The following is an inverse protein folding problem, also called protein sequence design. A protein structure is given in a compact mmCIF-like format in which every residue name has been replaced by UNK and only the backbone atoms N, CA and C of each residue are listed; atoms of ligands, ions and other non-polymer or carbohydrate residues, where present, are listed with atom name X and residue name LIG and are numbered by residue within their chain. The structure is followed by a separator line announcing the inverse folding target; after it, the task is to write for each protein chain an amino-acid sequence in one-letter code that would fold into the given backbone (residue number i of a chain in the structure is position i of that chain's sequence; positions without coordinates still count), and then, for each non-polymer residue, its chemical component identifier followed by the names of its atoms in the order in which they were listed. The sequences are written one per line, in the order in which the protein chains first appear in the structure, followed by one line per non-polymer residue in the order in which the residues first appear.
data_IF_615511492736
#
_entry.id   IF_615511492736
#
_cell.length_a   1.000
_cell.length_b   1.000
_cell.length_c   1.000
_cell.angle_alpha   90.00
_cell.angle_beta   90.00
_cell.angle_gamma   90.00
#
_symmetry.space_group_name_H-M   'P 1'
#
loop_
_entity.id
_entity.type
_entity.pdbx_description
1 polymer ?
#
# COMPACT_ATOMS: atom_id res chain seq x y z
N UNK A 1 18.72 14.12 -18.83
CA UNK A 1 17.68 15.25 -18.68
C UNK A 1 18.53 16.09 -17.96
N UNK A 2 19.05 17.34 -18.25
CA UNK A 2 19.70 18.38 -17.43
C UNK A 2 18.93 18.41 -16.07
N UNK A 3 20.01 18.33 -15.07
CA UNK A 3 20.04 18.46 -13.44
C UNK A 3 19.46 20.09 -13.41
N UNK A 4 18.29 20.41 -13.27
CA UNK A 4 17.60 21.82 -12.94
C UNK A 4 18.07 21.88 -12.03
N UNK A 5 19.29 22.05 -11.33
CA UNK A 5 20.39 22.76 -10.14
C UNK A 5 19.73 24.43 -9.64
N UNK A 6 18.45 24.16 -8.32
CA UNK A 6 18.36 25.21 -7.65
C UNK A 6 19.38 26.23 -6.94
N UNK A 7 18.95 27.02 -6.97
CA UNK A 7 20.05 28.14 -7.09
C UNK A 7 19.69 28.01 -4.85
N UNK A 8 20.35 28.29 -4.07
CA UNK A 8 20.24 28.48 -2.48
C UNK A 8 18.58 29.22 -2.54
N UNK A 9 18.61 30.68 -2.96
CA UNK A 9 17.73 31.53 -2.67
C UNK A 9 16.01 30.40 -3.21
N UNK A 10 16.24 29.94 -4.60
CA UNK A 10 14.99 29.24 -4.64
C UNK A 10 14.46 27.23 -3.53
N UNK A 11 15.76 27.24 -3.65
CA UNK A 11 15.70 26.33 -2.15
C UNK A 11 15.03 26.48 -1.15
N UNK A 12 15.23 27.99 -0.50
CA UNK A 12 14.74 28.42 0.57
C UNK A 12 13.42 28.92 0.68
N UNK A 13 12.98 29.34 -0.66
CA UNK A 13 11.21 29.54 -1.25
C UNK A 13 10.96 28.27 -0.84
N UNK A 14 11.49 26.87 -1.91
CA UNK A 14 10.99 26.01 -1.96
C UNK A 14 10.42 25.56 -0.31
N UNK A 15 11.78 25.51 0.50
CA UNK A 15 11.56 25.19 1.98
C UNK A 15 10.26 26.36 2.69
N UNK A 16 9.85 26.94 2.63
CA UNK A 16 9.09 27.89 3.01
C UNK A 16 7.43 27.74 2.62
N UNK A 17 7.73 27.51 1.27
CA UNK A 17 6.26 26.70 0.41
C UNK A 17 6.42 25.54 1.90
N UNK A 18 6.85 24.51 1.50
CA UNK A 18 6.51 23.62 2.13
C UNK A 18 6.53 23.38 3.75
N UNK A 19 7.14 24.23 4.57
CA UNK A 19 6.72 24.66 5.73
C UNK A 19 5.27 25.32 6.15
N UNK A 20 5.03 26.33 5.16
CA UNK A 20 3.70 26.75 4.81
C UNK A 20 2.44 25.57 5.13
N UNK A 21 2.65 24.66 4.23
CA UNK A 21 1.72 23.41 3.96
C UNK A 21 1.84 22.67 4.98
N UNK A 22 3.23 22.44 5.61
CA UNK A 22 2.90 21.83 6.91
C UNK A 22 2.32 22.51 7.70
N UNK A 23 2.69 23.77 8.37
CA UNK A 23 1.46 24.66 9.44
C UNK A 23 0.13 24.54 9.17
N UNK A 24 -0.22 24.44 8.01
CA UNK A 24 -2.12 24.45 7.06
C UNK A 24 -2.52 23.45 6.89
N UNK A 25 -1.93 22.44 6.70
CA UNK A 25 -2.54 20.97 5.88
C UNK A 25 -2.01 19.87 6.73
N UNK A 26 -1.11 19.87 7.06
CA UNK A 26 -1.02 18.40 8.24
C UNK A 26 -2.25 18.15 9.40
N UNK A 27 -2.33 16.95 9.15
CA UNK A 27 -3.43 16.65 10.26
C UNK A 27 -3.08 15.99 11.62
N UNK A 28 -1.93 16.58 11.66
CA UNK A 28 -1.63 15.84 13.38
C UNK A 28 -1.59 17.54 14.12
N UNK A 29 -0.70 16.88 15.27
CA UNK A 29 -0.76 18.24 16.42
C UNK A 29 -0.43 19.15 15.53
N UNK A 30 -0.33 20.75 15.67
CA UNK A 30 0.44 21.56 15.15
C UNK A 30 1.76 21.68 15.10
N UNK A 31 2.75 21.74 14.10
CA UNK A 31 4.00 21.35 14.03
C UNK A 31 5.17 22.07 14.53
N UNK A 32 6.04 22.46 15.23
CA UNK A 32 6.86 23.26 15.35
C UNK A 32 7.58 23.45 14.10
N UNK A 33 7.50 24.16 12.90
CA UNK A 33 8.06 24.59 12.02
C UNK A 33 9.13 25.40 11.66
N UNK A 34 9.23 26.10 13.27
CA UNK A 34 10.37 26.71 13.36
C UNK A 34 11.44 26.19 13.62
N UNK A 35 11.44 25.12 14.66
CA UNK A 35 12.07 23.98 15.32
C UNK A 35 12.69 23.39 13.88
N UNK A 36 11.46 22.62 12.81
CA UNK A 36 12.01 21.95 11.78
C UNK A 36 13.27 23.12 10.75
N UNK A 37 12.76 24.30 11.05
CA UNK A 37 13.48 25.40 10.11
C UNK A 37 14.95 24.71 10.50
N UNK A 38 15.00 25.58 11.91
CA UNK A 38 16.54 25.70 12.10
C UNK A 38 17.25 24.29 12.43
N UNK A 39 16.83 23.34 12.26
CA UNK A 39 17.47 21.49 12.00
C UNK A 39 17.89 21.29 10.43
N UNK A 40 16.89 21.97 9.77
CA UNK A 40 17.09 21.05 8.64
C UNK A 40 17.67 22.44 7.21
N UNK A 41 17.49 23.28 7.51
CA UNK A 41 17.63 24.86 6.56
C UNK A 41 18.65 24.69 5.86
N UNK A 42 19.79 24.47 6.65
CA UNK A 42 21.68 24.87 6.54
C UNK A 42 21.60 23.56 5.39
N UNK A 43 21.14 22.07 5.95
CA UNK A 43 21.56 21.65 4.75
C UNK A 43 20.69 21.16 3.77
N UNK A 44 19.18 21.44 3.59
CA UNK A 44 18.53 21.95 2.77
C UNK A 44 18.92 22.37 1.56
N UNK A 45 19.37 23.99 2.30
CA UNK A 45 20.32 25.25 1.21
C UNK A 45 21.29 25.20 0.72
N UNK A 46 22.19 23.87 1.36
CA UNK A 46 23.46 23.54 0.97
C UNK A 46 23.66 22.47 -0.10
N UNK A 47 22.05 22.25 -0.52
CA UNK A 47 22.64 20.61 -1.55
C UNK A 47 22.31 21.03 -2.71
N UNK A 48 23.67 21.57 -3.67
CA UNK A 48 23.50 21.74 -4.94
C UNK A 48 23.09 20.66 -5.89
N UNK A 49 23.07 19.27 -5.70
CA UNK A 49 22.08 18.62 -6.40
C UNK A 49 20.41 18.07 -5.86
N UNK A 50 19.66 17.98 -7.34
CA UNK A 50 18.00 17.56 -7.11
C UNK A 50 18.24 16.70 -6.05
N UNK A 51 18.59 15.39 -5.85
CA UNK A 51 18.72 14.35 -5.42
C UNK A 51 19.12 14.79 -3.96
N UNK A 52 20.11 14.93 -3.61
CA UNK A 52 20.59 15.43 -2.40
C UNK A 52 19.48 16.63 -1.65
N UNK A 53 18.93 17.16 -2.61
CA UNK A 53 17.90 18.52 -1.99
C UNK A 53 16.90 17.39 -2.11
N UNK A 54 16.19 16.45 -2.59
CA UNK A 54 14.65 15.99 -2.19
C UNK A 54 15.73 15.14 -0.79
N UNK A 55 16.86 14.47 -0.73
CA UNK A 55 16.45 13.52 0.51
C UNK A 55 16.79 14.28 1.86
N UNK A 56 17.14 15.62 1.67
CA UNK A 56 17.22 16.79 2.65
C UNK A 56 15.98 17.05 3.04
N UNK A 57 15.35 17.76 2.04
CA UNK A 57 13.57 17.83 2.57
C UNK A 57 12.81 16.18 3.16
N UNK A 58 12.80 14.92 2.76
CA UNK A 58 12.44 14.31 2.55
C UNK A 58 13.22 13.85 4.22
N UNK A 59 14.52 13.62 4.64
CA UNK A 59 14.92 13.83 5.78
C UNK A 59 14.04 14.74 7.05
N UNK A 60 13.61 16.19 6.70
CA UNK A 60 12.99 17.02 7.37
C UNK A 60 11.68 16.91 7.69
N UNK A 61 11.07 15.80 6.44
CA UNK A 61 9.21 15.47 6.67
C UNK A 61 9.46 14.19 7.41
N UNK A 62 10.33 13.17 7.66
CA UNK A 62 10.22 12.14 8.44
C UNK A 62 9.97 12.51 10.19
N UNK A 63 10.23 13.73 10.71
CA UNK A 63 10.55 14.54 11.83
C UNK A 63 8.99 15.20 12.19
N UNK A 64 7.80 14.45 11.04
CA UNK A 64 6.87 14.42 11.52
C UNK A 64 6.39 13.31 11.99
N UNK A 65 7.00 12.37 12.38
CA UNK A 65 6.94 11.21 13.04
C UNK A 65 5.50 10.20 12.29
N UNK A 66 5.03 10.50 11.31
CA UNK A 66 3.47 9.70 10.46
C UNK A 66 4.19 9.12 9.22
N UNK A 67 3.40 8.38 8.47
CA UNK A 67 3.77 7.81 7.24
C UNK A 67 3.24 8.77 6.57
N UNK A 68 3.57 8.06 4.80
CA UNK A 68 3.15 9.04 3.70
C UNK A 68 3.49 10.07 3.64
N UNK A 69 4.23 10.83 4.23
CA UNK A 69 4.84 12.38 4.19
C UNK A 69 6.00 11.88 2.57
N UNK A 70 6.30 13.19 2.24
CA UNK A 70 7.27 12.67 1.19
C UNK A 70 7.59 14.61 0.34
N UNK A 71 8.68 14.40 -0.42
CA UNK A 71 8.89 15.65 -1.30
C UNK A 71 9.31 14.75 -2.36
N UNK A 72 8.91 15.16 -3.63
CA UNK A 72 9.51 14.95 -5.25
C UNK A 72 9.45 15.93 -5.94
N UNK A 73 9.96 15.93 -7.04
CA UNK A 73 9.64 16.48 -8.53
C UNK A 73 8.38 16.23 -9.15
N UNK A 74 7.87 16.91 -10.12
CA UNK A 74 6.18 16.55 -10.28
C UNK A 74 6.79 15.54 -11.23
N UNK A 75 8.11 15.21 -12.18
CA UNK A 75 8.54 14.35 -13.46
C UNK A 75 9.07 12.81 -12.66
N UNK A 76 9.30 13.35 -11.27
CA UNK A 76 9.48 12.18 -10.97
C UNK A 76 8.68 10.95 -10.86
N UNK A 77 8.75 9.69 -10.86
CA UNK A 77 7.82 8.22 -10.99
C UNK A 77 7.56 8.34 -9.41
N UNK A 78 6.08 8.62 -9.27
CA UNK A 78 5.34 7.80 -7.97
C UNK A 78 4.99 6.36 -7.02
N UNK A 79 6.13 5.84 -8.11
CA UNK A 79 5.77 4.42 -7.89
C UNK A 79 7.23 4.11 -7.53
N UNK A 80 8.13 3.57 -6.30
CA UNK A 80 8.85 3.21 -6.19
C UNK A 80 9.56 2.30 -6.83
N UNK A 81 10.55 1.86 -7.75
CA UNK A 81 10.71 0.51 -8.63
C UNK A 81 10.55 -0.77 -7.97
N UNK A 82 10.67 -0.84 -6.50
CA UNK A 82 10.74 -2.15 -6.09
C UNK A 82 9.21 -2.38 -5.65
N UNK A 83 8.39 -1.23 -5.74
CA UNK A 83 6.60 -1.67 -5.59
C UNK A 83 6.28 -1.79 -7.35
N UNK A 84 7.05 -1.73 -8.22
CA UNK A 84 6.58 -1.73 -9.37
C UNK A 84 6.80 -3.20 -9.86
N UNK A 85 7.97 -3.79 -9.10
CA UNK A 85 7.79 -5.24 -10.03
C UNK A 85 7.31 -6.40 -9.24
N UNK A 86 6.21 -5.71 -8.65
CA UNK A 86 4.73 -6.72 -7.48
C UNK A 86 5.17 -7.56 -7.20
N UNK A 87 6.04 -7.07 -6.06
CA UNK A 87 7.11 -8.15 -5.02
C UNK A 87 7.28 -7.73 -3.89
N UNK A 88 7.76 -8.36 -2.96
CA UNK A 88 7.74 -7.71 -1.51
C UNK A 88 9.29 -8.72 -1.28
N UNK A 89 9.99 -8.47 -0.28
CA UNK A 89 11.27 -8.97 0.35
C UNK A 89 11.29 -9.41 1.76
N UNK A 90 11.83 -10.73 2.31
CA UNK A 90 12.02 -10.84 3.39
C UNK A 90 13.47 -11.10 3.23
N UNK A 91 14.25 -10.67 4.68
CA UNK A 91 15.27 -11.67 5.14
C UNK A 91 15.21 -13.12 4.85
N UNK A 92 16.67 -13.40 4.98
CA UNK A 92 16.73 -14.88 4.81
C UNK A 92 18.42 -15.60 4.92
N UNK A 93 18.44 -16.29 6.14
CA UNK A 93 19.89 -16.42 6.30
C UNK A 93 20.05 -18.00 5.40
N UNK A 94 21.27 -17.76 4.65
CA UNK A 94 21.60 -19.18 3.96
C UNK A 94 23.04 -19.01 4.04
N UNK A 95 23.27 -20.45 3.65
CA UNK A 95 24.92 -20.37 3.55
C UNK A 95 25.94 -19.46 2.81
N UNK A 96 25.47 -18.36 1.89
CA UNK A 96 26.10 -17.21 1.94
C UNK A 96 25.72 -16.27 3.05
N UNK A 97 24.90 -16.40 4.16
CA UNK A 97 24.82 -15.29 4.72
C UNK A 97 23.81 -14.71 4.72
N UNK A 98 23.02 -13.68 5.37
CA UNK A 98 22.05 -13.04 4.99
C UNK A 98 21.76 -11.90 3.92
N UNK A 99 20.71 -12.46 3.25
CA UNK A 99 19.93 -12.28 1.81
C UNK A 99 19.04 -11.84 1.79
N UNK A 100 18.24 -10.89 0.47
CA UNK A 100 17.47 -10.66 0.29
C UNK A 100 16.33 -12.04 -0.40
N UNK A 101 15.13 -12.70 -0.02
CA UNK A 101 14.41 -13.25 -0.82
C UNK A 101 13.28 -12.90 -1.22
N UNK A 102 12.71 -13.38 -2.32
CA UNK A 102 11.24 -13.25 -2.41
C UNK A 102 10.19 -13.56 -1.94
N UNK A 103 9.70 -12.73 -1.20
CA UNK A 103 8.81 -13.72 0.35
C UNK A 103 7.35 -13.18 -0.75
N UNK A 104 6.49 -12.47 -1.52
CA UNK A 104 5.44 -12.33 -1.92
C UNK A 104 5.90 -12.16 -3.87
N UNK A 105 4.84 -12.41 -4.63
CA UNK A 105 5.14 -12.35 -5.74
C UNK A 105 3.76 -12.63 -6.56
N UNK A 106 3.28 -10.99 -6.93
CA UNK A 106 1.90 -11.20 -7.52
C UNK A 106 2.14 -11.92 -9.27
N UNK A 107 0.54 -12.12 -8.66
CA UNK A 107 0.88 -12.43 -10.66
C UNK A 107 0.25 -11.39 -11.27
N UNK A 108 0.73 -11.28 -12.89
CA UNK A 108 0.88 -10.40 -13.43
C UNK A 108 1.88 -9.36 -13.08
N UNK A 109 2.39 -9.14 -12.24
CA UNK A 109 3.52 -8.45 -11.91
C UNK A 109 4.86 -8.39 -13.26
N UNK A 110 5.74 -7.67 -12.63
CA UNK A 110 6.39 -7.82 -13.21
C UNK A 110 8.04 -8.81 -12.93
N UNK A 111 8.00 -9.18 -11.20
CA UNK A 111 8.47 -10.36 -11.13
C UNK A 111 7.55 -11.16 -11.50
N UNK A 112 7.18 -11.81 -11.69
CA UNK A 112 6.41 -13.14 -11.86
C UNK A 112 6.39 -13.34 -13.49
N UNK A 113 6.11 -12.39 -14.44
CA UNK A 113 6.55 -12.32 -15.81
C UNK A 113 8.10 -12.84 -16.20
N UNK A 114 8.87 -12.31 -15.05
CA UNK A 114 10.37 -12.64 -15.16
C UNK A 114 10.61 -14.21 -14.61
N UNK A 115 9.69 -14.59 -14.03
CA UNK A 115 9.30 -16.34 -13.74
C UNK A 115 10.09 -16.22 -12.47
N UNK A 116 10.65 -14.99 -11.25
CA UNK A 116 10.50 -14.89 -10.59
C UNK A 116 9.73 -15.63 -9.43
N UNK A 117 10.04 -16.47 -8.30
CA UNK A 117 8.58 -16.93 -7.33
C UNK A 117 9.24 -16.87 -5.83
N UNK A 118 8.12 -16.83 -5.06
CA UNK A 118 8.39 -16.84 -3.40
C UNK A 118 9.13 -18.04 -3.11
N UNK A 119 10.35 -17.45 -2.69
CA UNK A 119 11.76 -18.16 -1.85
C UNK A 119 12.88 -18.04 -2.75
N UNK A 120 12.86 -17.21 -4.05
CA UNK A 120 14.08 -17.25 -4.75
C UNK A 120 14.81 -16.03 -3.74
N UNK A 121 16.11 -16.40 -3.95
CA UNK A 121 17.09 -15.46 -2.91
C UNK A 121 18.09 -14.92 -3.96
N UNK A 122 17.66 -13.38 -3.60
CA UNK A 122 18.59 -12.71 -4.25
C UNK A 122 20.45 -12.27 -3.98
N UNK A 123 20.41 -12.97 -5.01
CA UNK A 123 22.28 -13.05 -5.25
C UNK A 123 22.84 -11.80 -5.61
N UNK A 124 22.62 -11.34 -6.68
CA UNK A 124 23.49 -9.96 -7.67
C UNK A 124 21.88 -9.42 -8.09
N UNK A 125 22.18 -7.93 -8.33
CA UNK A 125 21.40 -7.66 -9.55
C UNK A 125 22.85 -6.49 -10.54
N UNK A 126 22.68 -6.52 -11.54
CA UNK A 126 23.42 -5.97 -12.75
C UNK A 126 24.70 -5.91 -12.61
N UNK A 127 25.04 -7.78 -11.76
CA UNK A 127 26.43 -7.71 -11.68
C UNK A 127 27.16 -7.40 -10.37
N UNK A 128 25.76 -6.74 -9.25
CA UNK A 128 26.64 -6.38 -8.51
C UNK A 128 26.15 -7.26 -7.27
N UNK A 129 26.96 -7.61 -6.35
CA UNK A 129 26.08 -8.26 -4.83
C UNK A 129 25.07 -7.91 -4.45
N UNK A 130 24.29 -8.31 -3.98
CA UNK A 130 23.04 -7.06 -2.69
C UNK A 130 23.10 -8.23 -1.64
N UNK A 131 23.17 -7.73 -0.55
CA UNK A 131 22.82 -7.79 0.95
C UNK A 131 22.24 -6.87 1.66
N UNK A 132 21.23 -7.78 2.70
CA UNK A 132 20.89 -6.85 3.71
C UNK A 132 21.66 -5.47 4.43
N UNK A 133 21.83 -4.83 5.18
CA UNK A 133 20.39 -4.12 4.85
C UNK A 133 20.22 -2.89 3.84
N UNK A 134 20.60 -3.23 2.67
CA UNK A 134 21.14 -2.69 1.65
C UNK A 134 20.08 -2.58 1.11
N UNK A 135 19.27 -1.43 -0.20
CA UNK A 135 17.65 -1.88 -0.90
C UNK A 135 17.86 -2.28 -1.92
N UNK A 136 17.02 -2.84 -2.56
CA UNK A 136 17.15 -3.28 -3.90
C UNK A 136 17.13 -1.96 -5.07
N UNK A 137 18.00 -1.35 -6.04
CA UNK A 137 18.58 -0.89 -6.97
C UNK A 137 17.31 -0.39 -7.87
N UNK A 138 16.01 -1.07 -7.85
CA UNK A 138 15.03 -1.09 -8.78
C UNK A 138 14.78 0.57 -9.26
N UNK A 139 14.96 0.84 -10.63
CA UNK A 139 14.48 2.06 -11.50
C UNK A 139 13.16 1.56 -12.43
N UNK A 140 12.31 2.86 -12.38
CA UNK A 140 11.48 2.31 -13.37
C UNK A 140 11.97 3.01 -14.93
N UNK A 141 11.74 1.90 -15.59
CA UNK A 141 11.60 1.72 -17.47
C UNK A 141 13.12 0.99 -17.48
N UNK A 142 14.17 0.59 -16.20
CA UNK A 142 15.39 -0.17 -16.58
C UNK A 142 15.32 -1.56 -16.42
N UNK A 143 16.00 -2.04 -17.20
CA UNK A 143 16.31 -3.31 -17.09
C UNK A 143 17.00 -3.99 -16.14
N UNK A 144 17.15 -5.21 -15.62
CA UNK A 144 18.42 -5.83 -14.73
C UNK A 144 18.47 -7.04 -14.82
N UNK A 145 19.66 -7.71 -15.08
CA UNK A 145 19.81 -8.86 -14.73
C UNK A 145 19.75 -9.15 -13.37
N UNK A 146 19.04 -10.06 -12.64
CA UNK A 146 18.93 -10.56 -11.54
C UNK A 146 19.02 -12.05 -11.44
N UNK A 147 20.50 -12.60 -10.53
CA UNK A 147 21.00 -13.24 -10.39
C UNK A 147 20.21 -14.01 -8.66
N UNK A 148 19.80 -15.39 -9.06
CA UNK A 148 18.46 -15.79 -7.87
C UNK A 148 19.34 -17.30 -8.22
N UNK A 149 19.07 -17.64 -6.77
CA UNK A 149 19.16 -18.98 -6.24
C UNK A 149 17.80 -19.33 -5.70
N UNK A 150 17.41 -21.04 -6.28
CA UNK A 150 16.02 -21.37 -6.19
C UNK A 150 16.38 -22.68 -5.30
N UNK A 151 15.43 -22.97 -4.30
CA UNK A 151 15.24 -24.30 -3.56
C UNK A 151 15.87 -25.47 -3.71
N UNK A 152 16.17 -25.66 -5.28
CA UNK A 152 16.85 -26.99 -5.60
C UNK A 152 17.89 -26.79 -6.13
N UNK A 153 18.70 -25.27 -5.45
CA UNK A 153 19.92 -25.33 -5.85
C UNK A 153 20.78 -24.37 -7.12
N UNK A 154 19.62 -24.41 -7.76
CA UNK A 154 20.35 -24.13 -9.49
C UNK A 154 19.91 -22.33 -9.07
N UNK A 155 20.94 -21.87 -9.74
CA UNK A 155 21.00 -20.59 -10.05
C UNK A 155 20.98 -20.30 -11.23
N UNK A 156 19.94 -19.17 -11.46
CA UNK A 156 18.73 -18.72 -12.48
C UNK A 156 19.49 -17.17 -12.89
N UNK A 157 19.51 -16.59 -14.39
CA UNK A 157 19.56 -14.90 -14.49
C UNK A 157 18.65 -14.69 -15.12
N UNK A 158 17.38 -14.42 -14.53
CA UNK A 158 16.31 -13.70 -15.59
C UNK A 158 16.22 -12.10 -15.83
N UNK A 159 16.20 -11.55 -16.53
CA UNK A 159 15.72 -10.37 -17.05
C UNK A 159 14.73 -9.77 -16.24
N UNK A 160 14.70 -9.09 -15.57
CA UNK A 160 13.52 -8.22 -15.02
C UNK A 160 13.73 -6.68 -15.55
N UNK A 161 12.56 -6.65 -16.10
CA UNK A 161 11.95 -5.40 -16.84
C UNK A 161 11.14 -4.64 -15.87
N UNK A 162 12.03 -3.60 -15.25
CA UNK A 162 11.17 -2.69 -14.05
C UNK A 162 9.97 -1.92 -14.96
N UNK A 163 8.88 -2.06 -14.85
CA UNK A 163 8.08 -1.26 -15.60
C UNK A 163 7.63 0.52 -15.44
N UNK A 164 7.19 1.04 -16.45
CA UNK A 164 6.95 2.67 -16.09
C UNK A 164 5.14 2.46 -16.27
N UNK A 165 4.66 3.63 -15.62
CA UNK A 165 3.50 3.88 -15.37
C UNK A 165 3.22 4.18 -16.69
N UNK A 166 1.66 3.55 -17.52
CA UNK A 166 1.50 3.68 -18.67
C UNK A 166 0.94 5.07 -18.77
N UNK A 167 0.21 6.19 -18.12
CA UNK A 167 -0.21 7.17 -18.19
C UNK A 167 0.01 8.48 -17.18
N UNK A 168 0.15 9.51 -17.82
CA UNK A 168 0.73 10.56 -16.75
C UNK A 168 -0.83 10.81 -15.63
N UNK A 169 -1.78 10.05 -16.22
CA UNK A 169 -3.23 10.29 -15.53
C UNK A 169 -3.02 8.65 -14.40
N UNK A 170 -2.30 8.18 -14.53
CA UNK A 170 -2.40 6.79 -13.86
C UNK A 170 -0.49 6.82 -13.13
N UNK A 171 0.01 7.45 -12.60
CA UNK A 171 1.10 7.97 -12.02
C UNK A 171 1.67 6.47 -11.65
N UNK A 172 0.95 5.42 -11.25
CA UNK A 172 1.16 3.93 -10.41
C UNK A 172 1.18 3.10 -11.13
N UNK A 173 2.38 2.38 -11.08
CA UNK A 173 2.52 1.18 -12.00
C UNK A 173 1.39 -0.26 -11.40
N UNK A 174 0.43 -0.56 -12.40
CA UNK A 174 -0.46 -1.38 -11.74
C UNK A 174 -0.31 -2.61 -12.41
N UNK A 175 -0.41 -3.75 -12.13
CA UNK A 175 -0.05 -5.15 -12.28
C UNK A 175 -1.16 -5.74 -13.35
N UNK A 176 -0.69 -6.40 -14.48
CA UNK A 176 -1.73 -6.81 -15.38
C UNK A 176 -2.95 -7.45 -14.85
N UNK A 177 -2.63 -8.21 -13.78
CA UNK A 177 -3.80 -8.81 -12.82
C UNK A 177 -3.68 -8.80 -11.19
N UNK A 178 -4.39 -7.82 -10.98
CA UNK A 178 -4.35 -7.19 -9.93
C UNK A 178 -4.95 -8.49 -8.52
N UNK A 179 -6.66 -8.81 -9.60
CA UNK A 179 -7.41 -9.88 -8.82
C UNK A 179 -6.83 -11.29 -9.32
N UNK A 180 -6.45 -12.34 -8.58
CA UNK A 180 -6.15 -13.95 -8.84
C UNK A 180 -7.39 -14.40 -8.43
N UNK A 181 -7.77 -15.47 -8.59
CA UNK A 181 -8.39 -16.58 -7.89
C UNK A 181 -8.50 -18.13 -8.10
N UNK A 182 -8.29 -18.83 -7.45
CA UNK A 182 -7.91 -20.34 -7.79
C UNK A 182 -8.93 -21.42 -6.45
N UNK A 183 -8.92 -22.60 -6.92
CA UNK A 183 -9.62 -23.50 -5.65
C UNK A 183 -8.46 -24.46 -4.96
N UNK A 184 -8.03 -24.30 -3.98
CA UNK A 184 -6.87 -25.25 -3.13
C UNK A 184 -8.26 -26.58 -3.25
N UNK A 185 -6.96 -27.54 -2.61
CA UNK A 185 -7.66 -28.65 -1.96
C UNK A 185 -8.75 -28.17 -1.36
N UNK A 186 -9.85 -29.66 -0.82
CA UNK A 186 -11.25 -29.60 0.15
C UNK A 186 -12.02 -28.50 -0.13
N UNK A 187 -11.97 -27.59 -1.51
CA UNK A 187 -13.06 -27.08 -2.05
C UNK A 187 -12.79 -25.63 -1.63
N UNK A 188 -11.60 -25.40 -0.98
CA UNK A 188 -11.32 -23.96 -0.36
C UNK A 188 -11.01 -22.82 -1.78
N UNK A 189 -11.69 -21.81 -1.80
CA UNK A 189 -11.43 -20.92 -2.74
C UNK A 189 -10.43 -19.63 -2.23
N UNK A 190 -9.38 -19.72 -2.85
CA UNK A 190 -8.49 -18.74 -2.60
C UNK A 190 -8.53 -17.12 -3.58
N UNK A 191 -8.78 -16.21 -3.21
CA UNK A 191 -8.76 -15.01 -3.59
C UNK A 191 -7.39 -14.34 -3.19
N UNK A 192 -6.56 -13.94 -4.02
CA UNK A 192 -5.53 -12.57 -4.09
C UNK A 192 -5.89 -11.54 -4.55
N UNK A 193 -5.53 -10.66 -3.80
CA UNK A 193 -5.89 -8.77 -4.51
C UNK A 193 -4.38 -8.45 -4.06
N UNK A 194 -3.89 -7.87 -4.85
CA UNK A 194 -2.22 -7.45 -4.92
C UNK A 194 -2.40 -5.97 -4.90
N UNK A 195 -3.38 -5.05 -4.98
CA UNK A 195 -3.80 -3.76 -4.88
C UNK A 195 -4.95 -3.33 -4.78
N UNK A 196 -5.32 -2.07 -4.47
CA UNK A 196 -6.58 -1.63 -4.97
C UNK A 196 -5.93 -0.31 -5.80
N UNK A 197 -6.21 -0.13 -7.16
CA UNK A 197 -5.42 0.69 -8.40
C UNK A 197 -6.75 1.54 -8.38
N UNK A 198 -6.05 2.94 -8.53
CA UNK A 198 -7.36 4.19 -8.71
C UNK A 198 -8.20 4.56 -7.80
N UNK A 199 -8.25 5.88 -7.74
CA UNK A 199 -8.94 6.48 -6.94
C UNK A 199 -10.36 5.79 -6.19
N UNK A 200 -11.43 4.88 -7.18
CA UNK A 200 -12.52 4.58 -7.05
C UNK A 200 -12.41 3.06 -7.05
N UNK A 201 -11.56 2.87 -7.58
CA UNK A 201 -11.04 1.18 -8.30
C UNK A 201 -12.54 0.26 -8.47
N UNK A 202 -12.94 1.31 -9.62
CA UNK A 202 -14.37 0.25 -10.28
C UNK A 202 -14.01 -1.12 -11.05
N UNK A 203 -12.82 -0.78 -11.77
CA UNK A 203 -12.34 -2.43 -12.08
C UNK A 203 -12.08 -3.30 -11.41
N UNK A 204 -11.52 -3.07 -10.10
CA UNK A 204 -11.03 -3.89 -9.13
C UNK A 204 -12.31 -4.57 -8.22
N UNK A 205 -13.20 -3.83 -8.36
CA UNK A 205 -14.00 -4.18 -7.80
C UNK A 205 -15.11 -4.90 -8.36
N UNK A 206 -15.05 -4.81 -9.58
CA UNK A 206 -15.98 -5.63 -10.64
C UNK A 206 -15.15 -7.06 -10.52
N UNK A 207 -13.95 -7.17 -10.86
CA UNK A 207 -13.13 -8.23 -10.84
C UNK A 207 -13.33 -9.18 -9.71
N UNK A 208 -13.05 -8.60 -8.26
CA UNK A 208 -13.27 -8.96 -7.14
C UNK A 208 -14.72 -9.86 -6.70
N UNK A 209 -15.82 -8.99 -7.21
CA UNK A 209 -17.29 -9.39 -7.59
C UNK A 209 -17.21 -10.58 -8.16
N UNK A 210 -16.45 -10.70 -9.39
CA UNK A 210 -16.84 -11.93 -10.23
C UNK A 210 -15.81 -12.90 -10.15
N UNK A 211 -14.96 -12.58 -9.33
CA UNK A 211 -13.91 -14.02 -8.71
C UNK A 211 -14.48 -14.71 -7.25
N UNK A 212 -15.20 -13.94 -6.56
CA UNK A 212 -15.80 -14.58 -5.74
C UNK A 212 -17.10 -15.15 -6.04
N UNK A 213 -17.94 -14.96 -7.20
CA UNK A 213 -18.60 -15.18 -7.86
C UNK A 213 -18.76 -16.39 -8.33
N UNK A 214 -17.34 -16.98 -9.23
CA UNK A 214 -16.88 -18.18 -9.88
C UNK A 214 -16.20 -19.34 -8.96
N UNK A 215 -15.86 -18.61 -8.04
CA UNK A 215 -15.38 -19.71 -7.05
C UNK A 215 -16.10 -19.94 -5.89
N UNK A 216 -17.73 -19.55 -5.91
CA UNK A 216 -18.85 -20.06 -5.38
C UNK A 216 -18.54 -21.50 -4.50
N UNK A 217 -18.14 -21.08 -2.98
CA UNK A 217 -17.21 -22.05 -2.21
C UNK A 217 -17.72 -21.32 -0.71
N UNK A 218 -18.05 -22.52 0.07
CA UNK A 218 -18.34 -22.03 1.57
C UNK A 218 -17.14 -21.90 2.49
N UNK A 219 -15.59 -21.88 1.71
CA UNK A 219 -14.72 -21.54 2.59
C UNK A 219 -13.46 -20.84 1.62
N UNK A 220 -13.29 -19.40 2.15
CA UNK A 220 -12.73 -18.36 1.24
C UNK A 220 -11.42 -17.92 1.92
N UNK A 221 -10.24 -18.37 1.18
CA UNK A 221 -8.88 -17.93 1.80
C UNK A 221 -8.89 -16.16 1.03
N UNK A 222 -9.19 -15.34 1.57
CA UNK A 222 -8.47 -14.01 0.98
C UNK A 222 -7.05 -13.38 1.38
N UNK A 223 -6.35 -13.19 0.20
CA UNK A 223 -5.05 -13.35 0.49
C UNK A 223 -4.54 -11.78 0.31
N UNK A 224 -4.33 -10.75 1.29
CA UNK A 224 -4.02 -9.54 1.02
C UNK A 224 -1.85 -9.40 1.08
N UNK A 225 -1.51 -10.18 1.42
CA UNK A 225 0.05 -10.41 1.77
C UNK A 225 0.61 -9.45 0.43
N UNK A 226 1.58 -8.94 1.05
CA UNK A 226 2.58 -7.54 -0.17
C UNK A 226 1.56 -6.55 -0.75
N UNK A 227 -0.05 -6.45 -0.63
CA UNK A 227 -0.51 -5.67 -0.49
C UNK A 227 -0.01 -4.39 0.06
N UNK A 228 0.14 -3.36 -1.53
CA UNK A 228 0.40 -1.90 -0.63
C UNK A 228 -1.18 -1.13 -0.34
N UNK A 229 -1.80 -1.24 -0.67
CA UNK A 229 -3.00 -0.38 -0.63
C UNK A 229 -3.93 0.07 -1.88
N UNK A 230 -4.07 1.12 -1.98
CA UNK A 230 -4.29 1.95 -3.19
C UNK A 230 -5.78 2.46 -3.18
N UNK A 231 -6.74 2.79 -3.57
CA UNK A 231 -7.90 3.27 -3.64
C UNK A 231 -9.17 2.80 -3.06
N UNK A 232 -10.34 3.28 -2.77
CA UNK A 232 -11.73 2.98 -1.96
C UNK A 232 -11.96 1.60 -2.56
N UNK A 233 -11.35 1.01 -4.00
CA UNK A 233 -11.79 -0.43 -4.26
C UNK A 233 -12.39 -1.20 -3.43
N UNK A 234 -11.05 -1.21 -2.44
CA UNK A 234 -11.27 -2.27 -1.60
C UNK A 234 -12.65 -1.99 -0.53
N UNK A 235 -13.37 -0.92 -0.46
CA UNK A 235 -14.58 -1.47 0.05
C UNK A 235 -15.50 -2.27 -0.80
N UNK A 236 -15.58 -2.82 -2.15
CA UNK A 236 -15.96 -3.68 -2.46
C UNK A 236 -15.64 -5.17 -1.88
N UNK A 237 -14.24 -5.23 -1.44
CA UNK A 237 -13.92 -6.58 -0.58
C UNK A 237 -14.58 -6.51 0.89
N UNK A 238 -14.63 -5.35 1.32
CA UNK A 238 -15.56 -5.66 2.73
C UNK A 238 -17.03 -5.80 2.90
N UNK A 239 -17.80 -4.92 1.23
CA UNK A 239 -19.06 -5.56 0.96
C UNK A 239 -19.34 -6.76 0.66
N UNK A 240 -18.40 -7.51 -0.07
CA UNK A 240 -18.18 -9.17 -0.12
C UNK A 240 -18.76 -10.08 1.28
N UNK A 241 -17.86 -9.57 2.13
CA UNK A 241 -18.02 -10.53 3.85
C UNK A 241 -19.26 -10.24 4.39
N UNK A 242 -19.89 -9.17 4.21
CA UNK A 242 -21.02 -8.75 5.04
C UNK A 242 -22.50 -8.51 4.20
N UNK A 243 -23.42 -8.80 5.30
CA UNK A 243 -24.81 -8.79 4.57
C UNK A 243 -25.04 -7.85 4.83
N UNK A 244 -24.92 -6.65 5.70
CA UNK A 244 -25.46 -5.42 5.73
C UNK A 244 -24.96 -4.49 5.65
N UNK A 245 -25.50 -3.08 5.49
CA UNK A 245 -24.83 -1.80 5.35
C UNK A 245 -24.35 -1.70 6.96
N UNK A 246 -22.76 -2.02 6.79
CA UNK A 246 -22.14 -1.30 8.01
C UNK A 246 -21.07 -0.08 7.93
N UNK A 247 -20.76 0.65 8.99
CA UNK A 247 -19.76 1.60 9.09
C UNK A 247 -18.30 0.57 9.09
N UNK A 248 -17.33 1.03 7.79
CA UNK A 248 -15.84 1.07 7.91
C UNK A 248 -15.03 1.49 8.71
N UNK A 249 -15.30 3.08 8.54
CA UNK A 249 -14.85 3.54 9.65
C UNK A 249 -14.85 5.43 8.78
N UNK A 250 -14.14 5.84 9.40
CA UNK A 250 -14.26 7.86 9.27
C UNK A 250 -12.53 8.34 9.00
N UNK A 251 -12.70 9.40 8.24
CA UNK A 251 -11.43 10.15 7.99
C UNK A 251 -12.15 11.54 8.51
N UNK A 252 -11.09 12.51 9.18
CA UNK A 252 -11.32 13.51 9.76
C UNK A 252 -9.92 14.09 9.21
N UNK A 253 -10.55 15.47 8.62
CA UNK A 253 -9.45 16.51 8.16
C UNK A 253 -9.24 17.35 9.49
N UNK A 254 -8.20 18.20 9.34
CA UNK A 254 -7.90 19.08 10.11
C UNK A 254 -8.75 19.67 11.37
N UNK A 255 -9.48 20.51 10.20
CA UNK A 255 -10.49 21.15 10.43
C UNK A 255 -11.75 20.36 11.34
N UNK A 256 -12.13 19.58 11.04
CA UNK A 256 -13.11 18.64 11.51
C UNK A 256 -11.95 17.95 12.72
N UNK A 257 -11.47 17.45 12.70
CA UNK A 257 -10.59 17.01 14.01
C UNK A 257 -10.89 18.23 15.29
N UNK A 258 -10.05 19.78 15.04
CA UNK A 258 -10.12 20.61 15.81
C UNK A 258 -11.70 20.73 16.02
N UNK A 259 -12.80 20.86 14.91
CA UNK A 259 -13.89 21.18 15.49
C UNK A 259 -14.44 19.87 16.50
N UNK A 260 -13.86 18.76 16.99
CA UNK A 260 -14.67 17.73 17.48
C UNK A 260 -15.67 17.10 16.76
N UNK A 261 -15.36 16.71 15.88
CA UNK A 261 -16.93 16.50 14.99
C UNK A 261 -16.45 14.81 14.78
N UNK A 262 -17.81 14.24 15.47
CA UNK A 262 -17.83 12.94 15.09
C UNK A 262 -18.57 12.03 13.73
N UNK A 263 -18.64 11.11 13.52
CA UNK A 263 -18.59 10.19 12.28
C UNK A 263 -19.69 9.97 11.66
N UNK A 264 -21.37 10.45 13.11
CA UNK A 264 -22.26 11.00 12.86
C UNK A 264 -22.92 12.44 11.53
N UNK A 265 -22.06 13.12 12.01
CA UNK A 265 -21.52 14.37 11.26
C UNK A 265 -21.16 14.16 10.11
N UNK A 266 -20.49 13.41 9.52
CA UNK A 266 -19.93 13.06 8.23
C UNK A 266 -20.27 13.34 7.03
N UNK A 267 -20.19 13.65 6.02
CA UNK A 267 -20.90 12.91 4.87
C UNK A 267 -20.67 11.46 4.40
N UNK A 268 -21.74 10.67 4.15
CA UNK A 268 -21.55 9.16 4.46
C UNK A 268 -21.07 8.53 2.46
N UNK A 269 -19.93 7.75 2.63
CA UNK A 269 -19.74 7.36 1.25
C UNK A 269 -19.83 5.49 1.50
N UNK A 270 -21.08 5.05 0.47
CA UNK A 270 -21.76 4.08 1.00
C UNK A 270 -21.60 3.28 -0.88
N UNK A 271 -21.05 3.63 -1.99
CA UNK A 271 -20.82 3.19 -3.38
C UNK A 271 -19.81 3.70 -3.68
N UNK A 272 -19.66 2.64 -4.37
CA UNK A 272 -18.56 2.55 -5.70
C UNK A 272 -19.63 2.83 -6.90
N UNK A 273 -19.05 4.15 -7.48
CA UNK A 273 -19.97 4.27 -8.78
C UNK A 273 -19.63 3.76 -9.77
N UNK A 274 -20.75 3.01 -10.47
CA UNK A 274 -20.64 2.29 -11.38
C UNK A 274 -20.16 2.61 -12.58
N UNK A 275 -20.49 3.89 -13.10
CA UNK A 275 -19.64 4.48 -14.30
C UNK A 275 -19.05 6.14 -14.14
N UNK A 276 -18.67 6.46 -14.93
CA UNK A 276 -17.59 8.09 -14.94
C UNK A 276 -18.47 8.83 -13.98
N UNK A 277 -19.90 9.12 -14.96
CA UNK A 277 -20.46 9.94 -14.76
C UNK A 277 -21.50 9.53 -13.23
N UNK A 278 -21.20 9.26 -12.29
CA UNK A 278 -21.54 9.13 -10.79
C UNK A 278 -20.08 9.46 -10.17
N UNK A 279 -18.60 10.07 -10.44
CA UNK A 279 -17.73 10.43 -9.75
C UNK A 279 -18.07 12.10 -9.26
N UNK A 280 -18.52 12.87 -10.68
CA UNK A 280 -18.30 13.73 -10.18
C UNK A 280 -19.32 14.75 -8.99
N UNK A 281 -20.62 13.89 -8.89
CA UNK A 281 -21.15 14.27 -7.59
C UNK A 281 -20.56 13.60 -6.47
N UNK A 282 -19.86 12.59 -6.49
CA UNK A 282 -18.67 12.33 -5.15
C UNK A 282 -18.03 13.12 -5.22
N UNK A 283 -16.90 13.85 -5.89
CA UNK A 283 -15.89 14.12 -6.03
C UNK A 283 -16.24 15.92 -5.32
N UNK A 284 -18.02 16.41 -6.02
CA UNK A 284 -18.27 17.75 -5.28
C UNK A 284 -18.95 17.22 -3.90
N UNK A 285 -18.94 16.10 -3.18
CA UNK A 285 -19.54 15.83 -1.71
C UNK A 285 -17.76 15.92 -1.48
N UNK A 286 -16.69 15.07 -1.66
CA UNK A 286 -15.51 15.00 -1.00
C UNK A 286 -14.81 16.26 -0.73
N UNK A 287 -15.07 17.16 -1.45
CA UNK A 287 -14.54 18.54 -1.87
C UNK A 287 -15.15 19.63 -0.88
N UNK A 288 -16.61 19.47 -0.79
CA UNK A 288 -17.17 20.32 0.00
C UNK A 288 -16.96 19.70 2.05
N UNK A 289 -16.59 18.28 2.04
CA UNK A 289 -16.41 17.58 2.94
C UNK A 289 -15.24 17.99 4.05
N UNK A 290 -14.26 18.81 2.88
CA UNK A 290 -12.82 18.59 3.61
C UNK A 290 -12.09 17.65 3.91
N UNK A 291 -12.25 16.29 3.03
CA UNK A 291 -11.57 14.86 2.98
C UNK A 291 -12.27 14.42 4.49
N UNK A 292 -13.30 14.72 5.47
CA UNK A 292 -13.66 14.13 6.21
C UNK A 292 -15.06 13.47 5.67
N UNK A 293 -15.15 11.55 5.95
CA UNK A 293 -16.05 11.19 5.54
C UNK A 293 -16.67 9.77 6.15
N UNK A 294 -17.54 9.40 6.46
CA UNK A 294 -17.64 8.29 7.26
C UNK A 294 -17.97 7.10 6.15
N UNK A 295 -17.57 6.00 6.06
CA UNK A 295 -17.46 4.84 5.36
C UNK A 295 -18.05 3.99 5.42
N UNK A 296 -18.83 3.27 4.16
CA UNK A 296 -19.93 2.36 4.86
C UNK A 296 -19.77 1.33 3.72
N UNK A 297 -20.12 0.12 3.75
CA UNK A 297 -20.05 -1.34 2.98
C UNK A 297 -21.66 -0.63 1.74
N UNK A 298 -21.25 -1.51 0.70
CA UNK A 298 -22.25 -1.72 -0.18
C UNK A 298 -23.49 -3.01 0.23
N UNK A 299 -24.58 -2.82 -0.25
CA UNK A 299 -25.46 -3.25 -0.14
C UNK A 299 -25.54 -4.36 -1.37
N UNK A 300 -24.64 -5.53 -1.16
CA UNK A 300 -24.91 -6.36 -2.44
C UNK A 300 -25.66 -7.45 -2.87
N UNK A 301 -26.48 -7.48 -1.91
CA UNK A 301 -27.83 -8.92 -1.86
C UNK A 301 -26.78 -10.05 -1.88
N UNK A 302 -27.39 -10.85 -2.80
CA UNK A 302 -26.47 -12.11 -3.45
C UNK A 302 -25.38 -12.32 -3.59
N UNK A 303 -24.57 -11.04 -3.84
CA UNK A 303 -23.38 -11.46 -4.77
C UNK A 303 -22.57 -11.43 -3.31
N UNK A 304 -22.46 -11.24 -2.29
CA UNK A 304 -21.54 -11.60 -1.14
C UNK A 304 -21.30 -13.03 -0.91
N UNK A 305 -19.64 -13.28 0.17
CA UNK A 305 -19.64 -14.53 0.13
C UNK A 305 -20.48 -14.67 1.46
N UNK A 306 -20.94 -16.09 1.40
CA UNK A 306 -21.72 -16.42 2.36
C UNK A 306 -20.76 -17.92 3.25
N UNK A 307 -20.06 -17.66 3.49
CA UNK A 307 -19.04 -18.68 3.81
C UNK A 307 -18.10 -18.80 4.82
N UNK A 308 -17.33 -19.15 5.11
CA UNK A 308 -16.14 -19.24 6.43
C UNK A 308 -15.23 -18.05 5.84
N UNK A 309 -14.52 -17.45 6.21
CA UNK A 309 -13.13 -16.13 5.73
C UNK A 309 -12.11 -16.51 6.23
N UNK A 310 -11.16 -16.62 5.86
CA UNK A 310 -9.61 -16.42 6.54
C UNK A 310 -9.02 -15.12 5.78
N UNK A 311 -8.32 -14.27 6.02
CA UNK A 311 -7.86 -13.46 5.65
C UNK A 311 -6.63 -13.33 5.80
N UNK A 312 -5.34 -13.57 4.89
CA UNK A 312 -3.71 -13.60 5.03
C UNK A 312 -3.47 -12.08 5.08
N UNK A 313 -2.59 -11.80 6.12
CA UNK A 313 -2.44 -10.68 6.32
C UNK A 313 -0.37 -10.62 6.62
N UNK A 314 0.55 -9.74 6.38
CA UNK A 314 1.70 -9.41 6.73
C UNK A 314 2.38 -8.24 6.88
N UNK A 315 3.54 -8.22 7.31
CA UNK A 315 4.04 -6.59 7.55
C UNK A 315 4.40 -5.71 6.03
N UNK A 316 3.78 -6.52 4.70
CA UNK A 316 3.70 -5.62 3.88
C UNK A 316 2.57 -5.11 3.51
N UNK A 317 1.04 -5.96 4.11
CA UNK A 317 -0.10 -5.41 4.03
C UNK A 317 -0.46 -4.35 4.34
N UNK A 318 -0.93 -2.79 3.28
CA UNK A 318 -0.77 -1.50 4.37
C UNK A 318 -1.59 -0.60 3.76
N UNK A 319 -2.14 0.34 4.65
CA UNK A 319 -3.19 1.53 4.09
C UNK A 319 -4.35 0.86 3.47
N UNK A 320 -5.41 0.93 2.32
CA UNK A 320 -6.41 0.07 2.42
C UNK A 320 -6.92 -1.46 2.60
N UNK A 321 -5.41 -1.97 2.50
CA UNK A 321 -5.86 -3.45 3.09
C UNK A 321 -5.71 -3.11 4.53
N UNK A 322 -5.17 -2.56 5.27
CA UNK A 322 -5.54 -2.60 6.81
C UNK A 322 -6.85 -2.36 7.03
N UNK A 323 -7.35 -1.35 5.98
CA UNK A 323 -8.73 -1.28 6.25
C UNK A 323 -9.85 -2.50 6.23
N UNK A 324 -9.38 -3.52 5.39
CA UNK A 324 -9.77 -4.41 4.86
C UNK A 324 -9.81 -5.72 6.33
N UNK A 325 -8.46 -5.38 6.67
CA UNK A 325 -8.13 -6.29 7.78
C UNK A 325 -9.07 -5.95 9.24
N UNK A 326 -8.74 -4.55 9.53
CA UNK A 326 -9.45 -4.39 11.00
C UNK A 326 -10.80 -4.27 11.10
N UNK A 327 -11.48 -3.78 9.33
CA UNK A 327 -12.83 -4.10 9.21
C UNK A 327 -13.45 -5.47 9.31
N UNK A 328 -12.62 -6.29 8.97
CA UNK A 328 -12.80 -7.91 9.08
C UNK A 328 -12.91 -8.45 10.88
N UNK A 329 -11.46 -8.05 11.06
CA UNK A 329 -11.43 -8.12 12.50
C UNK A 329 -12.72 -7.40 13.45
N UNK A 330 -12.71 -6.48 13.41
CA UNK A 330 -14.06 -5.48 14.04
C UNK A 330 -15.43 -5.91 14.43
N UNK A 331 -15.56 -6.70 13.37
CA UNK A 331 -17.29 -7.23 12.92
C UNK A 331 -17.44 -8.95 12.96
N UNK A 332 -15.96 -9.89 13.36
CA UNK A 332 -15.47 -10.78 12.67
C UNK A 332 -15.97 -11.92 11.99
N UNK A 333 -15.99 -11.11 10.62
CA UNK A 333 -16.47 -11.66 9.40
C UNK A 333 -15.03 -12.55 8.64
N UNK A 334 -14.10 -12.24 9.48
CA UNK A 334 -12.57 -12.77 8.95
C UNK A 334 -12.06 -13.64 10.47
N UNK A 335 -10.92 -14.91 10.23
CA UNK A 335 -10.35 -15.01 11.00
C UNK A 335 -9.04 -14.28 10.27
N UNK A 336 -8.33 -13.83 10.69
CA UNK A 336 -7.15 -13.16 10.44
C UNK A 336 -5.67 -13.79 11.08
N UNK A 337 -5.19 -13.95 9.69
CA UNK A 337 -3.89 -15.27 10.05
C UNK A 337 -2.68 -14.64 9.03
N UNK A 338 -1.43 -14.67 9.68
CA UNK A 338 -0.17 -14.31 9.22
C UNK A 338 0.90 -13.02 10.74
N UNK A 339 1.22 -11.97 10.16
CA UNK A 339 1.81 -11.21 11.01
C UNK A 339 1.09 -9.67 10.44
N UNK A 340 1.68 -9.29 11.82
CA UNK A 340 0.61 -7.79 11.79
C UNK A 340 1.18 -6.69 10.84
N UNK A 341 0.23 -5.89 10.27
CA UNK A 341 0.57 -5.05 9.51
C UNK A 341 1.09 -3.94 10.01
N UNK A 342 1.99 -3.19 9.20
CA UNK A 342 2.98 -1.83 9.25
C UNK A 342 2.20 -0.74 10.02
N UNK A 343 0.90 -0.35 10.17
CA UNK A 343 0.13 0.71 10.60
C UNK A 343 0.81 1.75 9.80
N UNK A 344 0.47 1.69 8.34
CA UNK A 344 0.41 3.15 7.27
C UNK A 344 -0.97 3.58 6.63
N UNK A 345 -1.56 3.93 7.50
CA UNK A 345 -2.77 4.23 7.38
C UNK A 345 -3.61 6.07 7.12
N UNK A 346 -3.02 6.93 6.35
CA UNK A 346 -3.73 8.34 6.69
C UNK A 346 -4.16 8.58 5.18
N UNK A 347 -4.93 9.27 5.06
CA UNK A 347 -5.30 10.23 3.53
C UNK A 347 -4.20 11.09 3.62
N UNK A 348 -3.58 11.24 2.19
CA UNK A 348 -2.54 12.42 2.06
C UNK A 348 -2.98 13.25 0.89
N UNK A 349 -2.45 14.20 0.38
CA UNK A 349 -2.29 15.05 -0.72
C UNK A 349 -1.45 15.63 -0.97
N UNK A 350 -0.99 15.70 -2.44
CA UNK A 350 0.45 16.63 -2.77
C UNK A 350 -0.32 18.13 -3.19
N UNK A 351 0.69 18.73 -2.84
CA UNK A 351 0.60 20.19 -2.83
C UNK A 351 1.82 20.79 -3.27
N UNK A 352 1.47 21.87 -4.06
CA UNK A 352 2.45 22.36 -5.08
C UNK A 352 3.53 23.53 -4.53
N UNK A 353 5.26 23.10 -4.18
CA UNK A 353 5.76 24.03 -3.81
C UNK A 353 6.74 24.72 -4.41
N UNK A 354 6.42 24.86 -5.67
CA UNK A 354 7.01 25.64 -6.71
C UNK A 354 8.52 24.88 -7.63
N UNK A 355 8.80 25.40 -8.70
CA UNK A 355 10.10 24.57 -9.38
C UNK A 355 9.84 23.27 -9.67
N UNK A 356 8.75 23.04 -9.95
CA UNK A 356 8.04 21.71 -10.54
C UNK A 356 7.83 20.65 -9.17
N UNK A 357 8.58 21.13 -8.28
CA UNK A 357 8.66 20.20 -6.13
C UNK A 357 6.90 20.17 -6.26
N UNK A 358 6.93 18.86 -5.23
CA UNK A 358 5.33 19.00 -4.43
C UNK A 358 5.84 18.50 -3.30
N UNK A 359 4.93 18.10 -2.30
CA UNK A 359 5.17 17.96 -1.00
C UNK A 359 3.72 17.21 -0.86
N UNK A 360 3.96 15.38 -0.44
CA UNK A 360 3.12 15.10 -0.08
C UNK A 360 2.80 14.75 1.88
N UNK A 361 1.79 15.49 2.03
CA UNK A 361 1.23 15.33 3.47
C UNK A 361 -0.26 14.91 4.02
N UNK A 362 0.15 14.25 5.20
CA UNK A 362 -1.16 13.76 5.19
C UNK A 362 -2.46 14.90 5.66
N UNK A 363 -3.10 14.67 5.22
CA UNK A 363 -4.57 15.65 5.82
C UNK A 363 -5.50 15.52 6.17
N UNK A 364 -6.03 14.30 6.57
CA UNK A 364 -6.87 13.64 7.17
C UNK A 364 -6.71 12.54 7.97
N UNK A 365 -6.69 11.90 9.08
CA UNK A 365 -6.68 10.75 10.32
C UNK A 365 -7.68 10.05 9.62
N UNK A 366 -6.99 8.39 9.70
CA UNK A 366 -8.75 8.01 9.70
C UNK A 366 -8.84 6.95 10.66
N UNK A 367 -10.07 6.40 11.41
CA UNK A 367 -10.22 5.63 12.14
C UNK A 367 -10.99 4.38 11.74
N UNK A 368 -11.35 3.54 12.24
CA UNK A 368 -11.76 2.36 12.40
C UNK A 368 -13.53 2.88 12.47
N UNK A 369 -14.15 2.07 12.31
CA UNK A 369 -16.19 2.34 13.12
C UNK A 369 -15.57 2.31 14.78
N UNK A 370 -14.86 1.54 15.07
CA UNK A 370 -15.20 1.26 16.60
C UNK A 370 -14.24 2.71 16.98
N UNK A 371 -13.17 3.30 16.14
CA UNK A 371 -12.57 4.52 16.89
C UNK A 371 -11.29 4.36 16.84
N UNK A 372 -10.61 3.34 16.60
CA UNK A 372 -9.32 3.20 16.56
C UNK A 372 -8.37 3.35 15.75
N UNK A 373 -7.72 4.64 15.87
CA UNK A 373 -6.70 4.77 14.83
C UNK A 373 -5.40 3.67 14.55
N UNK A 374 -5.09 3.87 13.26
CA UNK A 374 -4.29 2.55 12.67
C UNK A 374 -3.17 3.23 12.20
N UNK A 375 -2.80 4.19 12.26
CA UNK A 375 -1.27 4.91 11.72
C UNK A 375 -0.76 4.61 13.25
N UNK A 376 0.50 3.92 13.10
CA UNK A 376 1.92 3.61 13.52
C UNK A 376 1.52 2.35 14.15
N UNK A 377 0.05 1.61 14.08
CA UNK A 377 -0.04 0.54 15.63
C UNK A 377 -0.61 -0.54 14.66
N UNK A 378 -0.84 -0.49 13.22
CA UNK A 378 -1.41 -1.86 12.64
C UNK A 378 -2.51 -2.05 12.93
N UNK A 379 -2.73 -3.82 12.45
CA UNK A 379 -3.66 -4.90 12.48
C UNK A 379 -2.67 -6.15 13.14
N UNK A 380 -2.70 -6.46 14.60
CA UNK A 380 -2.69 -8.19 14.73
C UNK A 380 -3.73 -8.57 14.07
N UNK A 381 -2.71 -10.17 13.69
CA UNK A 381 -3.51 -11.22 13.10
C UNK A 381 -4.09 -11.73 14.43
N UNK A 382 -5.12 -13.06 13.98
CA UNK A 382 -5.84 -13.38 15.41
C UNK A 382 -5.05 -14.47 15.54
N UNK A 383 -4.74 -15.22 14.24
CA UNK A 383 -3.42 -16.62 14.64
C UNK A 383 -2.31 -15.52 14.21
N UNK A 384 -1.31 -16.05 14.76
CA UNK A 384 -0.30 -15.40 14.45
C UNK A 384 0.67 -16.86 13.27
N UNK A 385 1.02 -16.74 12.12
CA UNK A 385 1.90 -17.25 11.29
C UNK A 385 2.99 -16.48 10.74
N UNK A 386 4.33 -16.13 11.29
CA UNK A 386 5.32 -15.70 10.88
C UNK A 386 5.57 -16.33 9.42
N UNK A 387 6.33 -15.18 8.68
CA UNK A 387 6.57 -16.08 7.26
C UNK A 387 7.94 -17.14 7.89
N UNK A 388 7.92 -18.18 7.88
CA UNK A 388 9.03 -19.29 7.83
C UNK A 388 9.98 -18.87 6.18
N UNK A 389 10.98 -18.35 6.72
CA UNK A 389 12.16 -18.23 5.31
C UNK A 389 12.36 -19.72 4.92
N UNK A 390 12.59 -21.10 5.70
CA UNK A 390 12.97 -21.83 5.22
C UNK A 390 12.03 -22.88 4.54
N UNK A 391 11.10 -22.94 5.11
CA UNK A 391 9.51 -23.31 4.83
C UNK A 391 9.44 -22.43 3.40
N UNK A 392 9.10 -21.37 2.81
CA UNK A 392 9.24 -21.15 2.05
C UNK A 392 10.23 -21.25 1.07
N UNK A 393 11.71 -21.12 1.34
CA UNK A 393 13.22 -21.92 0.45
C UNK A 393 12.32 -23.18 -0.14
N UNK A 394 11.70 -23.84 0.33
CA UNK A 394 11.69 -25.65 0.02
C UNK A 394 10.74 -25.41 -0.45
N UNK A 395 9.72 -24.29 -0.95
CA UNK A 395 8.78 -24.10 -1.69
C UNK A 395 6.84 -23.98 -0.54
N UNK A 396 7.19 -24.38 0.56
CA UNK A 396 6.17 -23.99 1.39
C UNK A 396 5.64 -23.36 2.02
N UNK A 397 4.33 -22.27 1.58
CA UNK A 397 3.79 -21.17 2.08
C UNK A 397 3.33 -21.79 3.75
N UNK A 398 4.25 -21.77 4.57
CA UNK A 398 3.54 -22.33 5.97
C UNK A 398 2.53 -21.30 6.15
N UNK A 399 2.20 -19.64 5.90
CA UNK A 399 1.33 -19.06 6.33
C UNK A 399 -0.46 -19.33 5.64
N UNK A 400 -0.28 -19.87 4.65
CA UNK A 400 -1.32 -20.60 3.56
C UNK A 400 -1.84 -21.78 3.80
N UNK A 401 -1.01 -22.94 4.62
CA UNK A 401 -1.13 -23.97 5.20
C UNK A 401 -1.49 -23.71 6.44
N UNK A 402 -1.33 -22.56 7.32
CA UNK A 402 -2.29 -22.44 8.56
C UNK A 402 -3.17 -21.59 7.82
N UNK A 403 -3.70 -20.59 7.41
CA UNK A 403 -4.77 -20.37 7.06
C UNK A 403 -5.86 -21.17 6.52
N UNK A 404 -5.45 -22.46 5.75
CA UNK A 404 -6.18 -23.53 5.67
C UNK A 404 -6.70 -24.57 6.82
N UNK A 405 -5.65 -24.68 7.20
CA UNK A 405 -6.44 -25.25 8.67
C UNK A 405 -6.97 -24.63 9.70
N UNK A 406 -7.17 -22.84 9.57
CA UNK A 406 -7.79 -22.52 10.46
C UNK A 406 -9.24 -22.52 9.72
N UNK A 407 -9.43 -23.05 8.34
CA UNK A 407 -10.88 -22.16 7.93
C UNK A 407 -11.45 -23.75 7.72
N UNK A 408 -10.76 -24.67 7.75
CA UNK A 408 -10.89 -26.15 7.39
C UNK A 408 -12.02 -26.66 9.54
N UNK A 409 -11.27 -25.99 10.49
CA UNK A 409 -11.47 -26.39 11.83
C UNK A 409 -13.02 -25.27 12.03
#
# INVERSE_FOLDING_TARGET
MASLSLTTEQRRTVLDAVLRHVATKFMGPDPDTASLRNRHEAAICAADASEAFEEAMNGMLKDLGVSHTGFFHESAPRTAGRVAIAATFAKAQTADGERWMFQDVHPGGAAAAAGIRPGDVLLAIGGRELTPPTATPFTLGERYEVVLRRPDGSTISPILDVPRPKDKRQPVVVPDQVVSASRLEHGIGLLRVSMFPGVLGMDVARDMTRAVSELACDRLIVDLRGNTGGGIGCLRLMSLLCDDRRGVGYSLGRDALKAGRTKEQLPAFDRIPSSKWGVLPLAIKFARAGRSVAVYTEHLGKARHHGRVALLINEHAASAAEMVAAFASEYGLATLVGAKTPGRLVATSAFKVGHGYRVALPVAAYYTWKGTNLEGRGVPPDVEAPLDAEALWSGVDNQLQRATSVIMN
#
